data_IF_504145444999
#
_entry.id   IF_504145444999
#
_cell.length_a   1.000
_cell.length_b   1.000
_cell.length_c   1.000
_cell.angle_alpha   90.00
_cell.angle_beta   90.00
_cell.angle_gamma   90.00
#
_symmetry.space_group_name_H-M   'P 1'
#
loop_
_entity.id
_entity.type
_entity.pdbx_description
1 polymer ?
#
# COMPACT_ATOMS: atom_id res chain seq x y z
N UNK A 1 -3.83 9.98 -4.98
CA UNK A 1 -2.19 10.85 -3.70
C UNK A 1 -3.01 10.82 -2.48
N UNK A 2 -3.31 9.17 -2.01
CA UNK A 2 -4.71 9.55 -0.57
C UNK A 2 -2.94 9.77 1.01
N UNK A 3 -2.87 10.40 1.12
CA UNK A 3 -1.61 10.44 2.34
C UNK A 3 -2.02 9.33 3.43
N UNK A 4 -1.04 8.94 3.87
CA UNK A 4 -0.32 8.14 5.04
C UNK A 4 -1.27 8.57 6.16
N UNK A 5 -1.95 7.36 6.94
CA UNK A 5 -2.51 7.76 8.27
C UNK A 5 -1.62 7.82 8.86
N UNK A 6 -1.24 9.05 9.93
CA UNK A 6 -0.39 9.31 10.78
C UNK A 6 0.16 8.60 11.94
N UNK A 7 -0.88 7.31 12.21
CA UNK A 7 -0.16 6.38 13.04
C UNK A 7 0.93 5.47 12.04
N UNK A 8 0.80 5.08 10.63
CA UNK A 8 1.36 4.15 10.32
C UNK A 8 3.37 4.83 10.53
N UNK A 9 3.24 6.11 10.77
CA UNK A 9 4.76 6.63 10.51
C UNK A 9 5.59 6.15 12.27
N UNK A 10 4.46 5.99 13.32
CA UNK A 10 4.74 5.53 14.51
C UNK A 10 4.30 3.92 14.35
N UNK A 11 4.01 3.46 13.84
CA UNK A 11 4.28 2.16 13.71
C UNK A 11 5.40 0.99 13.03
N UNK A 12 6.26 1.99 12.22
CA UNK A 12 7.04 2.05 11.16
C UNK A 12 8.14 1.97 11.68
N UNK A 13 8.42 3.17 12.90
CA UNK A 13 9.78 3.35 13.93
C UNK A 13 9.92 2.02 14.92
N UNK A 14 8.23 2.04 15.37
CA UNK A 14 8.70 0.77 16.08
C UNK A 14 9.06 -0.52 16.06
N UNK A 15 8.62 -0.98 14.31
CA UNK A 15 9.12 -2.45 14.10
C UNK A 15 10.14 -1.66 13.84
N UNK A 16 10.46 -0.56 13.35
CA UNK A 16 12.34 -0.36 13.38
C UNK A 16 13.26 -0.64 14.77
N UNK A 17 12.25 -0.22 15.73
CA UNK A 17 13.20 -0.51 16.63
C UNK A 17 13.36 -2.45 17.76
N UNK A 18 12.74 -3.52 17.00
CA UNK A 18 12.11 -4.46 17.33
C UNK A 18 11.28 -4.60 18.40
N UNK A 19 10.53 -3.77 18.58
CA UNK A 19 9.78 -3.53 19.59
C UNK A 19 8.23 -4.08 19.02
N UNK A 20 7.86 -4.73 18.44
CA UNK A 20 6.73 -5.38 17.43
C UNK A 20 7.06 -6.67 17.74
N UNK A 21 6.23 -7.73 17.25
CA UNK A 21 6.63 -9.22 17.62
C UNK A 21 5.47 -9.67 16.00
N UNK A 22 4.34 -8.92 15.98
CA UNK A 22 3.60 -9.11 15.36
C UNK A 22 2.59 -7.70 14.71
N UNK A 23 2.39 -7.75 13.46
CA UNK A 23 2.01 -6.41 13.20
C UNK A 23 0.67 -7.11 12.85
N UNK A 24 -0.71 -6.18 13.79
CA UNK A 24 -1.98 -7.06 13.18
C UNK A 24 -3.01 -5.56 12.44
N UNK A 25 -3.04 -5.99 11.04
CA UNK A 25 -3.97 -5.03 9.97
C UNK A 25 -5.15 -4.89 9.97
N UNK A 26 -5.65 -4.60 11.10
CA UNK A 26 -7.70 -4.47 11.05
C UNK A 26 -8.10 -4.29 10.03
N UNK A 27 -7.08 -3.46 9.13
CA UNK A 27 -8.10 -3.00 7.87
C UNK A 27 -6.80 -2.33 6.43
N UNK A 28 -5.90 -3.46 5.96
CA UNK A 28 -4.85 -4.17 5.30
C UNK A 28 -5.89 -3.22 4.24
N UNK A 29 -6.96 -3.58 3.47
CA UNK A 29 -7.64 -2.97 2.34
C UNK A 29 -7.34 -1.41 2.29
N UNK A 30 -6.98 -0.57 3.59
CA UNK A 30 -6.72 0.76 3.26
C UNK A 30 -5.37 1.30 3.15
N UNK A 31 -4.37 0.45 3.43
CA UNK A 31 -3.07 0.48 2.73
C UNK A 31 -2.75 -0.39 2.22
N UNK A 32 -3.75 -1.01 1.44
CA UNK A 32 -3.09 -1.89 0.21
C UNK A 32 -3.25 -0.90 -1.12
N UNK A 33 -4.52 0.17 -0.85
CA UNK A 33 -5.05 1.31 -1.81
C UNK A 33 -3.86 2.09 -1.92
N UNK A 34 -2.72 2.12 -1.34
CA UNK A 34 -1.48 2.63 -1.35
C UNK A 34 -0.58 2.14 -1.12
N UNK A 35 -0.11 1.60 -2.68
CA UNK A 35 1.15 0.60 -2.61
C UNK A 35 2.48 1.36 -2.12
N UNK A 36 2.47 2.31 -1.87
CA UNK A 36 3.94 2.96 -2.04
C UNK A 36 4.24 2.64 -0.41
N UNK A 37 2.67 3.03 -0.02
CA UNK A 37 3.14 3.09 2.02
C UNK A 37 2.88 1.27 2.53
N UNK A 38 2.38 0.44 1.21
CA UNK A 38 2.34 -0.54 1.82
C UNK A 38 3.57 -0.99 1.88
N UNK A 39 4.39 -0.92 0.57
CA UNK A 39 5.59 -1.91 0.19
C UNK A 39 6.67 -1.18 1.18
N UNK A 40 6.57 0.19 2.04
CA UNK A 40 7.36 0.35 2.72
C UNK A 40 7.40 -0.65 4.21
N UNK A 41 6.43 -0.95 4.50
CA UNK A 41 5.69 -1.77 5.66
C UNK A 41 6.23 -2.97 5.21
N UNK A 42 5.76 -3.51 3.88
CA UNK A 42 6.26 -5.26 3.93
C UNK A 42 7.64 -5.38 3.97
N UNK A 43 8.43 -4.43 3.37
CA UNK A 43 10.00 -4.15 3.41
C UNK A 43 10.46 -4.02 4.69
N UNK A 44 10.04 -3.22 5.65
CA UNK A 44 10.48 -3.23 6.68
C UNK A 44 10.10 -4.72 7.94
N UNK A 45 8.77 -4.97 7.22
CA UNK A 45 8.76 -6.67 8.26
C UNK A 45 9.05 -7.29 7.67
N UNK A 46 9.67 -7.68 6.60
CA UNK A 46 10.66 -8.89 5.98
C UNK A 46 12.30 -8.41 6.88
N UNK A 47 12.75 -7.11 6.70
CA UNK A 47 13.74 -6.51 7.50
C UNK A 47 14.05 -7.05 8.86
N UNK A 48 12.85 -6.93 9.62
CA UNK A 48 13.07 -7.02 11.13
C UNK A 48 12.18 -8.07 11.40
N UNK A 49 11.69 -8.99 10.73
CA UNK A 49 11.15 -10.13 10.73
C UNK A 49 9.89 -10.14 11.34
N UNK A 50 9.62 -9.30 11.16
CA UNK A 50 7.67 -8.92 12.21
C UNK A 50 6.49 -9.60 11.40
N UNK A 51 6.19 -10.96 11.15
CA UNK A 51 5.30 -10.87 10.44
C UNK A 51 3.84 -10.36 10.41
N UNK A 52 3.39 -9.85 9.16
CA UNK A 52 2.33 -9.51 9.77
C UNK A 52 1.17 -10.34 9.35
N UNK A 53 -0.06 -9.86 10.21
CA UNK A 53 -1.35 -11.20 10.44
C UNK A 53 -2.56 -9.79 10.33
N UNK A 54 -3.83 -10.79 9.62
CA UNK A 54 -5.27 -10.12 9.62
C UNK A 54 -6.18 -11.06 10.03
N UNK A 55 -7.80 -10.27 10.09
CA UNK A 55 -8.34 -11.60 10.26
C UNK A 55 -8.48 -12.75 8.94
N UNK A 56 -7.56 -12.22 8.07
CA UNK A 56 -7.95 -13.56 6.90
C UNK A 56 -6.50 -14.66 6.90
N UNK A 57 -5.69 -14.39 7.92
CA UNK A 57 -4.65 -15.02 8.29
C UNK A 57 -3.43 -14.32 8.21
N UNK A 58 -1.81 -15.31 8.86
CA UNK A 58 -0.69 -14.61 8.99
C UNK A 58 -0.50 -14.29 7.49
N UNK A 59 0.48 -13.58 7.19
CA UNK A 59 1.21 -13.46 5.84
C UNK A 59 2.74 -13.20 6.57
N UNK A 60 3.45 -14.23 5.80
CA UNK A 60 4.82 -13.90 5.68
C UNK A 60 5.24 -12.80 4.48
N UNK A 61 5.72 -11.52 5.19
CA UNK A 61 6.18 -10.42 4.49
C UNK A 61 7.35 -10.62 3.58
N UNK A 62 7.80 -11.89 3.18
CA UNK A 62 8.68 -12.35 2.24
C UNK A 62 7.84 -13.22 1.30
N UNK A 63 6.46 -13.71 1.67
CA UNK A 63 5.98 -14.54 0.45
C UNK A 63 4.41 -13.15 0.40
N UNK A 64 4.86 -12.35 -0.54
CA UNK A 64 4.17 -11.16 -1.37
C UNK A 64 3.40 -11.58 -1.73
N UNK A 65 1.95 -11.76 -1.22
CA UNK A 65 0.95 -12.38 -1.61
C UNK A 65 0.37 -12.14 -3.00
N UNK A 66 0.28 -12.64 -4.18
CA UNK A 66 0.05 -12.20 -5.19
C UNK A 66 -1.07 -11.29 -5.68
N UNK A 67 -2.51 -12.41 -4.85
CA UNK A 67 -3.92 -11.29 -5.13
C UNK A 67 -3.10 -9.71 -4.22
N UNK A 68 -2.50 -9.55 -3.61
CA UNK A 68 -2.35 -8.26 -3.22
C UNK A 68 -1.36 -6.98 -4.49
N UNK A 69 -0.82 -8.13 -5.03
CA UNK A 69 0.21 -7.36 -6.48
C UNK A 69 -0.93 -6.92 -7.08
N UNK A 70 -1.37 -7.79 -7.56
CA UNK A 70 -3.29 -7.37 -8.80
C UNK A 70 -4.07 -6.19 -7.89
N UNK A 71 -4.24 -6.04 -6.81
CA UNK A 71 -5.07 -5.13 -6.37
C UNK A 71 -4.23 -3.76 -6.84
N UNK A 72 -2.77 -3.48 -6.46
CA UNK A 72 -2.25 -2.30 -6.76
C UNK A 72 -1.93 -2.00 -8.19
N UNK A 73 -1.85 -3.28 -9.04
CA UNK A 73 -2.15 -2.98 -10.62
C UNK A 73 -3.24 -2.28 -10.76
N UNK A 74 -4.06 -2.76 -10.43
CA UNK A 74 -5.44 -2.46 -10.66
C UNK A 74 -5.75 -0.69 -10.29
N UNK A 75 -5.28 -0.62 -9.27
CA UNK A 75 -4.95 0.85 -8.96
C UNK A 75 -4.38 2.02 -9.42
N UNK A 76 -3.34 1.57 -10.27
CA UNK A 76 -2.09 1.99 -10.76
C UNK A 76 -2.78 2.52 -11.83
N UNK A 77 -3.77 1.39 -12.99
CA UNK A 77 -4.23 1.11 -14.19
C UNK A 77 -5.50 2.27 -14.02
N UNK A 78 -6.21 2.10 -12.80
CA UNK A 78 -7.22 3.05 -12.38
C UNK A 78 -7.24 4.83 -12.57
N UNK A 79 -5.61 5.19 -11.55
CA UNK A 79 -4.95 6.10 -11.82
C UNK A 79 -4.11 6.74 -12.95
N UNK A 80 -4.28 5.84 -13.70
CA UNK A 80 -3.70 5.92 -15.22
C UNK A 80 -4.40 6.70 -16.53
N UNK A 81 -6.30 5.72 -16.04
CA UNK A 81 -6.94 6.01 -16.75
C UNK A 81 -7.43 7.40 -16.50
N UNK A 82 -7.82 7.70 -15.52
CA UNK A 82 -7.87 9.17 -14.73
C UNK A 82 -7.13 10.13 -15.58
N UNK A 83 -5.94 9.98 -15.50
CA UNK A 83 -5.44 11.12 -15.88
C UNK A 83 -5.58 11.10 -17.98
N UNK A 84 -5.47 9.57 -17.96
CA UNK A 84 -5.80 9.85 -19.56
C UNK A 84 -6.62 10.69 -20.19
N UNK A 85 -7.73 10.34 -18.91
CA UNK A 85 -9.43 10.95 -19.24
C UNK A 85 -9.29 12.80 -18.83
N UNK A 86 -8.19 13.37 -17.97
CA UNK A 86 -8.21 14.53 -17.77
C UNK A 86 -7.27 15.01 -18.99
N UNK A 87 -6.69 14.46 -19.48
CA UNK A 87 -5.44 15.17 -20.82
C UNK A 87 -6.12 15.07 -21.87
N UNK A 88 -6.89 14.01 -22.49
CA UNK A 88 -8.12 14.24 -23.60
C UNK A 88 -9.19 15.29 -23.40
N UNK A 89 -9.96 15.19 -22.27
CA UNK A 89 -10.41 16.45 -22.09
C UNK A 89 -9.87 18.00 -22.74
N UNK A 90 -8.45 17.97 -21.64
CA UNK A 90 -7.94 19.38 -21.71
C UNK A 90 -7.11 19.61 -23.79
N UNK A 91 -6.73 18.10 -24.32
CA UNK A 91 -6.99 18.25 -25.69
C UNK A 91 -7.94 18.73 -26.45
N UNK A 92 -9.55 18.42 -25.72
CA UNK A 92 -10.57 18.92 -26.16
C UNK A 92 -10.45 20.38 -26.03
N UNK A 93 -10.36 20.57 -25.26
CA UNK A 93 -10.53 22.04 -24.59
C UNK A 93 -9.38 23.04 -25.50
N UNK A 94 -8.57 22.67 -25.77
CA UNK A 94 -7.22 24.06 -26.55
C UNK A 94 -8.16 23.74 -27.99
N UNK A 95 -9.04 22.86 -28.68
CA UNK A 95 -9.04 22.35 -29.72
C UNK A 95 -10.39 23.04 -30.43
N UNK A 96 -11.13 24.04 -29.05
CA UNK A 96 -11.85 24.80 -29.06
C UNK A 96 -11.63 26.45 -29.13
#
# INVERSE_FOLDING_TARGET
MIDPPAWLSGLMAEIGRHHVGITLGLAMSRLERSCKNWHQLAELCGIFGTPLANQDGAYDPIDYNDGLLVLCGMMSEAELHVIRSSLHDGSRAVAR
#
